data_IF_386095043102
#
_entry.id   IF_386095043102
#
_cell.length_a   1.000
_cell.length_b   1.000
_cell.length_c   1.000
_cell.angle_alpha   90.00
_cell.angle_beta   90.00
_cell.angle_gamma   90.00
#
_symmetry.space_group_name_H-M   'P 1'
#
loop_
_entity.id
_entity.type
_entity.pdbx_description
1 polymer ?
#
# COMPACT_ATOMS: atom_id res chain seq x y z
N UNK A 1 -16.85 -1.28 -2.44
CA UNK A 1 -15.38 -0.76 -3.15
C UNK A 1 -14.32 -0.44 -2.35
N UNK A 2 -13.45 0.20 -2.90
CA UNK A 2 -11.96 0.14 -2.04
C UNK A 2 -12.16 1.11 -0.76
N UNK A 3 -13.21 1.90 -1.36
CA UNK A 3 -12.72 3.10 -0.34
C UNK A 3 -14.08 2.97 0.43
N UNK A 4 -14.81 2.00 0.15
CA UNK A 4 -15.61 2.03 1.53
C UNK A 4 -15.11 0.95 2.33
N UNK A 5 -14.68 -0.04 1.55
CA UNK A 5 -13.70 -1.01 2.90
C UNK A 5 -12.15 -0.17 3.20
N UNK A 6 -11.64 0.48 3.07
CA UNK A 6 -11.50 1.43 4.06
C UNK A 6 -11.29 2.28 5.00
N UNK A 7 -12.70 2.48 4.62
CA UNK A 7 -13.63 3.61 5.68
C UNK A 7 -14.31 2.69 6.61
N UNK A 8 -14.67 1.68 6.02
CA UNK A 8 -15.43 0.79 7.05
C UNK A 8 -13.76 0.32 7.84
N UNK A 9 -12.88 -0.01 7.58
CA UNK A 9 -11.54 -0.81 8.55
C UNK A 9 -11.41 0.06 9.01
N UNK A 10 -11.48 1.51 9.17
CA UNK A 10 -10.95 2.68 10.21
C UNK A 10 -12.31 2.91 11.45
N UNK A 11 -13.17 3.13 10.68
CA UNK A 11 -14.66 3.29 11.65
C UNK A 11 -14.93 1.87 12.96
N UNK A 12 -14.50 1.03 11.78
CA UNK A 12 -14.23 -0.36 13.23
C UNK A 12 -13.48 -0.27 14.08
N UNK A 13 -11.96 0.21 13.77
CA UNK A 13 -11.23 -0.15 14.38
C UNK A 13 -11.02 1.32 15.45
N UNK A 14 -11.68 2.48 15.19
CA UNK A 14 -11.93 3.56 16.34
C UNK A 14 -13.44 3.09 16.95
N UNK A 15 -14.13 2.35 16.23
CA UNK A 15 -15.14 2.02 17.77
C UNK A 15 -14.58 0.79 18.62
N UNK A 16 -13.76 0.14 17.97
CA UNK A 16 -12.86 -1.01 18.85
C UNK A 16 -11.69 -0.26 19.80
N UNK A 17 -10.99 0.65 19.86
CA UNK A 17 -10.14 1.22 20.24
C UNK A 17 -10.21 2.50 20.56
N UNK A 18 -10.29 2.90 21.75
CA UNK A 18 -10.69 4.16 22.26
C UNK A 18 -9.20 5.07 21.84
N UNK A 19 -7.88 4.47 21.71
CA UNK A 19 -6.59 5.30 21.63
C UNK A 19 -6.67 5.27 19.72
N UNK A 20 -7.37 4.85 19.07
CA UNK A 20 -7.42 4.98 17.72
C UNK A 20 -8.06 6.79 17.34
N UNK A 21 -7.08 7.26 16.96
CA UNK A 21 -8.00 8.40 16.05
C UNK A 21 -7.34 8.41 14.69
N UNK A 22 -7.51 9.87 13.74
CA UNK A 22 -7.31 10.33 12.64
C UNK A 22 -7.09 11.93 12.76
N UNK A 23 -6.15 11.85 12.09
CA UNK A 23 -5.62 12.93 11.79
C UNK A 23 -5.09 13.77 10.52
N UNK A 24 -5.14 14.53 9.68
CA UNK A 24 -4.82 15.24 8.56
C UNK A 24 -5.69 16.32 8.06
N UNK A 25 -5.30 16.69 6.65
CA UNK A 25 -6.31 17.90 6.23
C UNK A 25 -7.34 17.39 5.49
N UNK A 26 -8.51 18.36 5.58
CA UNK A 26 -9.79 18.50 5.19
C UNK A 26 -10.28 16.60 5.68
N UNK A 27 -9.98 15.99 6.58
CA UNK A 27 -10.87 15.61 7.23
C UNK A 27 -11.79 15.44 8.07
N UNK A 28 -12.34 16.19 8.73
CA UNK A 28 -13.25 16.64 9.29
C UNK A 28 -14.47 16.64 8.74
N UNK A 29 -15.09 17.92 8.77
CA UNK A 29 -16.72 18.36 8.42
C UNK A 29 -16.33 17.97 6.50
N UNK A 30 -15.36 17.72 6.04
CA UNK A 30 -15.20 17.50 4.66
C UNK A 30 -15.21 15.92 4.06
N UNK A 31 -14.49 15.09 5.16
CA UNK A 31 -14.59 13.67 4.80
C UNK A 31 -13.32 13.51 3.93
N UNK A 32 -12.46 14.36 4.07
CA UNK A 32 -10.90 14.26 3.09
C UNK A 32 -11.16 14.39 1.67
N UNK A 33 -10.82 14.35 0.99
CA UNK A 33 -10.59 14.51 -0.60
C UNK A 33 -11.58 13.66 -1.51
N UNK A 34 -11.13 12.45 -1.03
CA UNK A 34 -12.03 11.21 -1.74
C UNK A 34 -13.09 10.95 -0.68
N UNK A 35 -13.46 11.47 0.62
CA UNK A 35 -14.75 11.25 1.03
C UNK A 35 -14.13 9.68 2.39
N UNK A 36 -13.13 9.57 2.51
CA UNK A 36 -13.06 8.35 3.12
C UNK A 36 -12.93 8.53 4.42
N UNK A 37 -13.30 9.50 5.38
CA UNK A 37 -13.48 9.49 6.33
C UNK A 37 -15.16 10.38 6.65
N UNK A 38 -15.66 10.63 5.65
CA UNK A 38 -17.28 11.22 5.82
C UNK A 38 -18.08 10.51 6.28
N UNK A 39 -18.95 11.11 7.78
CA UNK A 39 -19.48 11.00 8.98
C UNK A 39 -18.32 10.31 10.29
N UNK A 40 -17.23 10.74 10.48
CA UNK A 40 -16.45 10.45 11.20
C UNK A 40 -16.57 11.64 12.15
N UNK A 41 -16.49 12.62 11.78
CA UNK A 41 -17.00 13.64 13.05
C UNK A 41 -17.89 13.78 13.63
N UNK A 42 -18.92 13.26 13.22
CA UNK A 42 -20.23 13.31 13.75
C UNK A 42 -20.63 12.30 14.79
N UNK A 43 -19.50 10.94 14.58
CA UNK A 43 -19.85 9.84 15.22
C UNK A 43 -18.72 10.00 16.34
N UNK A 44 -17.16 10.56 15.81
CA UNK A 44 -16.52 9.82 17.03
C UNK A 44 -15.88 11.52 17.70
N UNK A 45 -16.54 12.94 17.19
CA UNK A 45 -16.11 13.69 17.47
C UNK A 45 -14.57 14.42 17.26
N UNK A 46 -14.52 16.02 17.75
CA UNK A 46 -13.58 16.47 17.21
C UNK A 46 -11.56 16.04 17.89
N UNK A 47 -12.03 15.24 19.07
CA UNK A 47 -10.80 14.88 19.68
C UNK A 47 -10.36 13.91 19.30
N UNK A 48 -11.12 13.31 18.09
CA UNK A 48 -10.78 11.85 17.43
C UNK A 48 -10.57 11.68 16.24
N UNK A 49 -10.83 12.98 15.72
CA UNK A 49 -11.01 13.14 14.36
C UNK A 49 -10.74 15.01 13.98
N UNK A 50 -9.32 14.79 13.53
CA UNK A 50 -8.22 16.10 13.82
C UNK A 50 -7.71 16.74 12.97
N UNK A 51 -8.74 17.73 12.18
CA UNK A 51 -8.37 18.18 11.04
C UNK A 51 -7.60 19.29 11.20
N UNK A 52 -6.53 19.25 10.52
CA UNK A 52 -4.80 20.00 10.67
C UNK A 52 -4.67 21.16 9.65
N UNK A 53 -3.99 21.96 9.86
CA UNK A 53 -3.15 22.90 8.95
C UNK A 53 -2.74 21.74 7.93
N UNK A 54 -2.06 22.39 6.97
CA UNK A 54 -1.61 21.87 5.84
C UNK A 54 -0.56 21.91 6.30
N UNK A 55 0.16 21.06 7.09
CA UNK A 55 1.36 20.97 7.15
C UNK A 55 2.22 19.41 7.31
N UNK A 56 2.51 18.11 6.30
CA UNK A 56 2.37 16.97 6.34
C UNK A 56 3.70 16.21 7.29
N UNK A 57 4.92 17.24 7.65
CA UNK A 57 6.05 17.06 8.44
C UNK A 57 5.31 16.85 9.70
N UNK A 58 4.67 17.93 10.31
CA UNK A 58 4.00 18.51 11.68
C UNK A 58 2.58 16.88 11.84
N UNK A 59 2.01 16.26 10.21
CA UNK A 59 0.86 15.27 10.67
C UNK A 59 1.55 14.59 11.44
N UNK A 60 2.87 13.81 10.03
CA UNK A 60 3.52 12.83 11.02
C UNK A 60 4.10 12.79 12.46
N UNK A 61 4.64 14.31 12.27
CA UNK A 61 5.45 14.00 14.07
C UNK A 61 4.57 13.98 14.97
N UNK A 62 3.21 14.67 14.61
CA UNK A 62 2.15 15.20 15.86
C UNK A 62 1.87 12.81 16.21
N UNK A 63 1.64 12.61 15.35
CA UNK A 63 1.27 11.24 14.97
C UNK A 63 2.58 10.36 16.03
N UNK A 64 3.27 10.63 15.47
CA UNK A 64 4.91 9.81 16.06
C UNK A 64 4.87 9.82 17.13
N UNK A 65 4.78 11.40 18.08
CA UNK A 65 4.62 11.32 19.20
C UNK A 65 3.81 10.78 19.87
N UNK A 66 2.38 10.67 19.86
CA UNK A 66 1.68 10.21 19.93
C UNK A 66 1.40 9.23 20.40
N UNK A 67 1.78 8.38 18.72
CA UNK A 67 1.97 6.65 19.18
C UNK A 67 2.88 6.26 20.27
N UNK A 68 4.02 7.39 20.23
CA UNK A 68 5.21 6.97 21.46
C UNK A 68 4.58 7.17 23.02
N UNK A 69 3.42 8.09 23.11
CA UNK A 69 2.53 7.87 24.10
C UNK A 69 1.60 6.87 24.18
N UNK A 70 1.50 6.13 23.42
CA UNK A 70 0.48 4.76 23.57
C UNK A 70 -1.11 4.61 23.08
N UNK A 71 -0.85 6.25 21.74
CA UNK A 71 -2.41 6.11 21.03
C UNK A 71 -1.72 5.44 19.83
N UNK A 72 -2.43 5.07 18.98
CA UNK A 72 -2.70 4.68 17.71
C UNK A 72 -3.37 5.53 16.85
N UNK A 73 -2.46 6.30 16.16
CA UNK A 73 -3.09 7.46 15.25
C UNK A 73 -3.30 7.02 13.61
N UNK A 74 -4.18 7.25 12.62
CA UNK A 74 -4.16 7.09 11.50
C UNK A 74 -4.01 8.59 11.11
N UNK A 75 -2.36 8.93 10.48
CA UNK A 75 -2.16 10.37 9.81
C UNK A 75 -2.37 9.90 8.38
N UNK A 76 -3.33 10.81 7.99
CA UNK A 76 -3.70 10.91 6.45
C UNK A 76 -2.85 12.36 5.47
N UNK A 77 -2.25 11.38 4.83
CA UNK A 77 -1.76 12.65 3.52
C UNK A 77 -2.39 12.89 1.82
N UNK A 78 -3.18 14.04 2.28
CA UNK A 78 -3.96 13.52 0.99
C UNK A 78 -3.80 12.91 -0.45
N UNK A 79 -2.03 13.24 -0.99
CA UNK A 79 -1.58 12.47 -2.11
C UNK A 79 -0.60 12.26 -1.32
N UNK A 80 0.19 10.92 -2.12
CA UNK A 80 1.27 10.42 -2.13
C UNK A 80 2.57 11.37 -2.57
N UNK A 81 2.18 12.55 -3.48
CA UNK A 81 2.62 13.51 -4.15
C UNK A 81 3.43 14.39 -3.10
N UNK A 82 2.26 14.30 -2.17
CA UNK A 82 2.32 15.67 -0.57
C UNK A 82 3.29 15.00 0.55
N UNK A 83 3.91 13.31 0.16
CA UNK A 83 4.19 12.83 1.63
C UNK A 83 5.37 13.26 2.15
N UNK A 84 6.80 13.79 0.65
CA UNK A 84 7.92 14.23 0.72
C UNK A 84 8.30 15.26 2.17
N UNK A 85 7.66 15.99 2.95
CA UNK A 85 7.62 16.49 3.97
C UNK A 85 7.78 15.75 5.09
N UNK A 86 7.07 14.54 5.07
CA UNK A 86 6.93 13.56 6.31
C UNK A 86 8.20 12.86 6.52
N UNK A 87 9.27 12.52 5.44
CA UNK A 87 10.47 11.84 5.43
C UNK A 87 11.18 11.95 6.43
N UNK A 88 11.92 13.03 7.68
CA UNK A 88 12.22 12.70 8.30
C UNK A 88 12.02 12.16 9.28
N UNK A 89 9.78 12.62 10.23
CA UNK A 89 9.79 11.98 11.27
C UNK A 89 9.20 10.22 10.47
N UNK A 90 9.10 10.25 9.55
CA UNK A 90 8.70 8.47 9.21
C UNK A 90 10.44 7.90 8.91
N UNK A 91 11.26 8.00 8.00
CA UNK A 91 12.22 7.39 7.91
C UNK A 91 13.36 7.91 8.52
N UNK A 92 13.45 9.10 9.15
CA UNK A 92 14.60 9.23 10.26
C UNK A 92 14.19 9.24 11.52
N UNK A 93 12.96 9.22 12.45
CA UNK A 93 12.20 8.92 13.06
C UNK A 93 11.71 7.64 13.56
N UNK A 94 10.60 7.15 13.13
CA UNK A 94 9.49 6.50 13.58
C UNK A 94 10.12 5.01 13.15
N UNK A 95 10.80 4.71 12.10
CA UNK A 95 11.26 3.13 11.48
C UNK A 95 12.47 3.08 12.50
N UNK A 96 12.68 4.29 13.76
CA UNK A 96 14.14 3.37 14.04
C UNK A 96 14.26 3.39 15.76
N UNK A 97 12.57 4.08 16.19
CA UNK A 97 12.20 4.03 17.69
C UNK A 97 12.77 2.39 18.10
N UNK A 98 11.69 1.49 17.46
CA UNK A 98 11.89 -0.27 18.07
C UNK A 98 13.04 -0.25 18.21
N UNK A 99 13.95 0.21 17.63
CA UNK A 99 15.77 -0.37 17.01
C UNK A 99 16.26 0.25 18.53
N UNK A 100 16.43 1.82 18.04
CA UNK A 100 17.16 2.47 18.67
C UNK A 100 17.14 2.60 20.29
N UNK A 101 15.35 1.70 21.19
CA UNK A 101 15.49 1.49 22.44
C UNK A 101 15.14 0.27 23.00
N UNK A 102 16.06 -0.58 22.01
CA UNK A 102 15.97 -2.02 22.51
C UNK A 102 14.48 -2.79 22.51
N UNK A 103 13.48 -2.26 21.47
CA UNK A 103 12.20 -2.59 21.43
C UNK A 103 11.72 -1.83 22.99
N UNK A 104 11.78 -1.44 23.96
CA UNK A 104 11.20 -0.43 25.08
C UNK A 104 10.14 0.58 24.92
N UNK A 105 10.36 1.46 23.58
CA UNK A 105 9.29 1.91 22.73
C UNK A 105 8.34 1.47 21.48
N UNK A 106 7.82 2.13 21.33
CA UNK A 106 6.92 1.11 19.69
C UNK A 106 6.17 2.74 19.12
N UNK A 107 6.27 2.87 17.95
CA UNK A 107 5.76 3.45 16.93
C UNK A 107 4.25 3.20 16.04
N UNK A 108 3.22 2.45 16.81
CA UNK A 108 1.94 2.03 16.35
C UNK A 108 1.22 3.04 15.59
N UNK A 109 1.60 3.38 14.16
CA UNK A 109 1.15 4.55 13.50
C UNK A 109 0.53 4.40 11.95
N UNK A 110 -0.03 4.66 11.70
CA UNK A 110 -0.62 4.21 10.33
C UNK A 110 -0.28 5.69 9.24
N UNK A 111 0.40 5.83 8.49
CA UNK A 111 1.02 6.78 7.70
C UNK A 111 0.12 6.32 6.32
N UNK A 112 -1.53 6.80 6.04
CA UNK A 112 -1.92 6.81 4.78
C UNK A 112 -1.52 7.60 3.69
N UNK A 113 -1.83 7.24 2.62
CA UNK A 113 -1.60 8.52 1.44
C UNK A 113 -1.93 7.53 -0.06
N UNK A 114 -3.08 8.35 -1.08
CA UNK A 114 -3.51 7.98 -1.75
C UNK A 114 -2.62 8.07 -3.36
N UNK A 115 -2.36 7.29 -3.72
CA UNK A 115 -1.07 7.48 -4.76
C UNK A 115 -1.49 6.97 -6.13
N UNK A 116 -0.27 6.85 -6.80
CA UNK A 116 -0.59 6.78 -8.52
C UNK A 116 -1.20 7.30 -9.00
N UNK A 117 -1.27 6.67 -10.79
CA UNK A 117 -1.81 7.65 -12.22
C UNK A 117 -3.22 7.32 -12.05
N UNK A 118 -3.57 7.62 -12.86
CA UNK A 118 -4.97 8.24 -13.51
C UNK A 118 -5.65 9.06 -12.81
N UNK A 119 -5.20 10.20 -12.14
CA UNK A 119 -6.08 11.62 -11.59
C UNK A 119 -5.25 12.41 -12.20
N UNK A 120 -6.24 13.40 -13.24
CA UNK A 120 -5.90 14.43 -13.59
C UNK A 120 -5.61 15.70 -13.02
N UNK A 121 -4.37 15.66 -12.12
CA UNK A 121 -4.68 16.39 -11.48
C UNK A 121 -2.80 17.35 -11.66
N UNK A 122 -2.42 17.37 -12.25
CA UNK A 122 -1.08 18.01 -12.94
C UNK A 122 -0.11 17.25 -12.82
N UNK A 123 1.11 17.78 -12.41
CA UNK A 123 2.64 17.07 -11.93
C UNK A 123 2.65 16.60 -10.69
N UNK A 124 1.36 16.95 -9.94
CA UNK A 124 1.62 16.54 -8.40
C UNK A 124 0.68 15.49 -7.49
N UNK A 125 0.10 14.64 -8.90
CA UNK A 125 -0.99 14.02 -8.23
C UNK A 125 -0.81 12.43 -8.97
N UNK A 126 0.28 12.29 -9.27
CA UNK A 126 -0.03 10.77 -10.20
C UNK A 126 1.66 10.05 -9.96
N UNK A 127 2.03 10.16 -8.60
CA UNK A 127 3.29 9.50 -7.80
C UNK A 127 2.91 8.39 -7.55
N UNK A 128 4.01 7.49 -7.69
CA UNK A 128 4.08 6.10 -7.11
C UNK A 128 5.11 6.30 -6.08
N UNK A 129 5.32 6.08 -4.55
CA UNK A 129 6.30 6.53 -3.66
C UNK A 129 6.47 5.50 -2.86
N UNK A 130 6.33 3.99 -2.85
CA UNK A 130 6.61 2.98 -2.45
C UNK A 130 7.49 2.59 -2.33
N UNK A 131 8.47 2.61 -3.36
CA UNK A 131 9.87 1.98 -3.32
C UNK A 131 10.68 2.96 -2.07
N UNK A 132 10.42 4.16 -1.83
CA UNK A 132 11.37 4.91 -0.96
C UNK A 132 10.96 4.15 0.30
N UNK A 133 9.80 4.21 0.61
CA UNK A 133 9.47 3.38 2.32
C UNK A 133 9.89 2.18 2.06
N UNK A 134 9.98 1.13 1.19
CA UNK A 134 10.12 -0.20 1.50
C UNK A 134 11.44 -0.53 1.11
N UNK A 135 12.74 0.27 0.81
CA UNK A 135 13.84 0.29 0.96
C UNK A 135 14.05 1.18 2.42
N UNK A 136 13.42 1.10 3.58
CA UNK A 136 13.75 1.79 4.98
C UNK A 136 13.45 0.83 6.04
N UNK A 137 14.45 -0.19 6.45
CA UNK A 137 14.36 -0.77 7.70
C UNK A 137 13.80 -0.32 8.48
N UNK A 138 12.31 -1.07 8.77
CA UNK A 138 11.61 -0.71 9.71
C UNK A 138 10.00 -0.30 9.99
N UNK A 139 9.92 0.20 8.51
CA UNK A 139 8.41 0.56 8.13
C UNK A 139 8.48 -0.88 7.71
N UNK A 140 6.83 -0.97 7.51
CA UNK A 140 5.85 -1.58 6.77
C UNK A 140 5.17 -0.94 5.69
N UNK A 141 4.98 -1.68 4.65
CA UNK A 141 4.90 -0.88 3.23
C UNK A 141 3.51 -1.48 2.81
N UNK A 142 2.32 -0.78 2.52
CA UNK A 142 0.88 -1.72 2.26
C UNK A 142 0.28 -1.52 1.12
N UNK A 143 0.24 -1.93 -0.13
CA UNK A 143 -0.65 -1.61 -1.20
C UNK A 143 -1.23 -2.59 -1.54
N UNK A 144 -2.67 -2.34 -1.22
CA UNK A 144 -4.01 -2.96 -1.80
C UNK A 144 -4.52 -3.35 -2.90
N UNK A 145 -5.19 -4.47 -2.98
CA UNK A 145 -5.35 -4.03 -4.73
C UNK A 145 -7.07 -4.53 -4.55
N UNK A 146 -7.75 -4.99 -3.72
CA UNK A 146 -9.40 -5.47 -3.63
C UNK A 146 -9.53 -4.49 -2.14
N UNK A 147 -11.13 -4.89 -2.02
CA UNK A 147 -11.60 -4.09 -1.00
C UNK A 147 -11.10 -5.46 0.05
N UNK A 148 -11.55 -6.62 -0.36
CA UNK A 148 -11.59 -7.47 1.00
C UNK A 148 -9.68 -7.12 1.46
N UNK A 149 -8.39 -6.99 0.73
CA UNK A 149 -7.40 -6.68 1.16
C UNK A 149 -7.49 -5.45 2.16
N UNK A 150 -7.88 -4.36 1.45
CA UNK A 150 -8.16 -2.73 1.68
C UNK A 150 -8.39 -3.08 3.44
N UNK A 151 -9.40 -4.07 3.53
CA UNK A 151 -10.27 -3.63 5.27
C UNK A 151 -9.51 -4.62 6.00
N UNK A 152 -9.14 -5.87 5.54
CA UNK A 152 -8.31 -6.71 6.52
C UNK A 152 -6.62 -6.27 6.78
N UNK A 153 -5.89 -5.86 6.01
CA UNK A 153 -4.60 -4.90 5.73
C UNK A 153 -4.71 -4.17 6.72
N UNK A 154 -5.61 -2.83 6.52
CA UNK A 154 -5.18 -1.89 7.47
C UNK A 154 -6.13 -1.96 8.53
N UNK A 155 -6.74 -3.02 9.37
CA UNK A 155 -7.22 -3.14 10.38
C UNK A 155 -5.66 -3.91 10.78
N UNK A 156 -4.89 -4.81 9.96
CA UNK A 156 -4.08 -5.14 10.36
C UNK A 156 -3.13 -4.21 10.95
N UNK A 157 -2.65 -3.06 10.34
CA UNK A 157 -1.99 -2.06 9.79
C UNK A 157 -1.84 -1.21 11.28
N UNK A 158 -3.62 -0.64 11.81
CA UNK A 158 -3.74 -0.33 12.93
C UNK A 158 -3.59 -0.64 14.37
N UNK A 159 -3.51 -2.06 14.33
CA UNK A 159 -3.16 -3.25 15.47
C UNK A 159 -2.30 -3.42 15.34
N UNK A 160 -0.94 -3.03 14.17
CA UNK A 160 0.22 -3.49 14.52
C UNK A 160 1.14 -2.40 15.51
N UNK A 161 2.48 -2.94 16.08
CA UNK A 161 3.16 -2.28 16.89
C UNK A 161 4.12 -1.44 16.30
N UNK A 162 4.76 -1.60 14.90
CA UNK A 162 5.95 -0.93 14.18
C UNK A 162 4.33 0.19 13.77
N UNK A 163 5.80 1.11 12.74
CA UNK A 163 4.72 2.15 12.07
C UNK A 163 4.78 1.51 10.74
N UNK A 164 3.75 1.89 9.90
CA UNK A 164 2.80 1.42 8.55
C UNK A 164 2.75 2.68 7.78
N UNK A 165 3.14 2.06 6.46
CA UNK A 165 2.72 2.94 5.79
C UNK A 165 1.63 2.69 4.70
N UNK A 166 0.49 2.66 4.28
CA UNK A 166 -0.60 2.18 3.73
C UNK A 166 -0.51 3.30 2.26
N UNK A 167 -0.63 2.43 1.62
CA UNK A 167 -0.70 3.68 -0.20
C UNK A 167 -2.18 2.74 -0.48
N UNK A 168 -3.08 3.64 -1.27
CA UNK A 168 -4.28 3.14 -1.60
C UNK A 168 -4.26 4.02 -2.66
N UNK A 169 -3.98 2.88 -3.85
CA UNK A 169 -4.08 3.69 -5.42
C UNK A 169 -5.41 4.38 -5.83
N UNK A 170 -5.35 5.25 -6.13
CA UNK A 170 -6.56 6.10 -6.36
C UNK A 170 -7.50 5.78 -6.93
N UNK A 171 -7.05 5.66 -8.43
CA UNK A 171 -7.82 4.15 -9.08
C UNK A 171 -9.00 3.54 -8.59
N UNK A 172 -8.52 2.52 -7.68
CA UNK A 172 -8.67 1.65 -7.02
C UNK A 172 -10.23 1.46 -6.19
N UNK A 173 -10.45 3.23 -5.74
CA UNK A 173 -11.11 4.03 -4.81
C UNK A 173 -12.62 3.51 -5.37
N UNK A 174 -13.20 3.63 -6.08
CA UNK A 174 -14.43 3.39 -6.86
C UNK A 174 -14.41 2.74 -8.31
N UNK A 175 -13.73 2.53 -8.83
CA UNK A 175 -13.76 1.30 -10.05
C UNK A 175 -13.43 -0.21 -9.52
N UNK A 176 -12.93 -0.51 -8.54
CA UNK A 176 -12.63 -2.06 -7.72
C UNK A 176 -13.59 -2.21 -7.14
N UNK A 177 -14.55 -2.96 -7.06
CA UNK A 177 -15.45 -3.55 -6.45
C UNK A 177 -15.37 -5.36 -5.71
N UNK A 178 -15.77 -5.75 -4.68
CA UNK A 178 -15.70 -7.13 -4.32
C UNK A 178 -16.43 -7.25 -3.05
N UNK A 179 -16.93 -8.34 -2.56
CA UNK A 179 -16.74 -8.81 -1.45
C UNK A 179 -16.43 -8.82 -0.55
N UNK A 180 -16.87 -8.13 0.46
CA UNK A 180 -16.45 -7.56 2.13
C UNK A 180 -16.93 -8.67 2.77
N UNK A 181 -16.51 -9.44 4.24
CA UNK A 181 -16.96 -9.96 4.82
C UNK A 181 -17.18 -9.37 5.80
N UNK A 182 -19.08 -9.20 6.48
CA UNK A 182 -19.60 -8.18 7.45
C UNK A 182 -18.73 -9.11 8.91
N UNK A 183 -18.32 -10.15 9.29
CA UNK A 183 -17.05 -10.94 10.16
C UNK A 183 -16.30 -10.11 10.23
N UNK A 184 -15.86 -10.08 11.54
CA UNK A 184 -14.14 -9.83 11.79
C UNK A 184 -13.29 -10.21 11.41
N UNK A 185 -12.44 -9.55 10.74
CA UNK A 185 -11.19 -10.29 10.20
C UNK A 185 -10.10 -9.35 9.86
N UNK A 186 -8.82 -10.01 10.16
CA UNK A 186 -7.46 -9.43 9.54
C UNK A 186 -6.92 -9.94 8.85
N UNK A 187 -5.62 -9.87 8.05
CA UNK A 187 -4.58 -10.13 6.80
C UNK A 187 -3.99 -9.84 7.25
N UNK A 188 -2.79 -11.13 7.60
CA UNK A 188 -1.21 -11.17 7.73
C UNK A 188 -0.29 -10.18 7.05
N UNK A 189 0.16 -9.19 7.61
CA UNK A 189 1.07 -8.63 6.70
C UNK A 189 2.08 -9.31 6.01
N UNK A 190 2.75 -8.78 5.02
CA UNK A 190 3.70 -9.94 4.49
C UNK A 190 3.07 -11.27 3.76
N UNK A 191 2.04 -11.33 3.45
CA UNK A 191 1.81 -12.37 2.57
C UNK A 191 0.74 -11.94 1.10
N UNK A 192 1.36 -12.55 0.25
CA UNK A 192 0.89 -12.61 -0.86
C UNK A 192 -0.06 -13.44 -1.38
N UNK A 193 -0.69 -13.50 -1.95
CA UNK A 193 -1.84 -14.27 -2.47
C UNK A 193 -2.09 -14.04 -4.12
N UNK A 194 -2.45 -15.54 -4.64
CA UNK A 194 -2.69 -15.67 -5.91
C UNK A 194 -3.49 -15.33 -6.37
N UNK A 195 -4.06 -14.00 -7.43
CA UNK A 195 -5.20 -14.16 -7.69
C UNK A 195 -5.83 -14.69 -9.02
N UNK A 196 -5.00 -15.24 -9.52
CA UNK A 196 -4.83 -16.01 -10.34
C UNK A 196 -3.85 -17.25 -10.93
N UNK A 197 -4.52 -18.18 -10.93
CA UNK A 197 -3.89 -19.38 -10.88
C UNK A 197 -3.68 -19.58 -12.50
N UNK A 198 -1.92 -20.64 -12.81
CA UNK A 198 -1.91 -20.71 -13.98
C UNK A 198 -0.57 -21.33 -13.70
N UNK A 199 -0.12 -21.86 -14.90
CA UNK A 199 1.06 -23.09 -15.11
C UNK A 199 1.92 -22.56 -16.56
N UNK A 200 1.79 -21.28 -17.11
CA UNK A 200 2.67 -21.20 -18.24
C UNK A 200 3.74 -20.00 -18.35
N UNK A 201 3.28 -18.99 -17.33
CA UNK A 201 3.88 -17.71 -16.68
C UNK A 201 3.56 -16.92 -15.50
N UNK A 202 4.29 -16.76 -14.75
CA UNK A 202 4.08 -15.98 -13.68
C UNK A 202 3.90 -14.53 -13.57
N UNK A 203 2.43 -13.77 -13.44
CA UNK A 203 2.87 -12.26 -13.40
C UNK A 203 2.89 -11.68 -11.72
N UNK A 204 4.39 -11.18 -10.97
CA UNK A 204 3.83 -10.59 -9.75
C UNK A 204 3.93 -9.20 -9.89
N UNK A 205 3.35 -8.87 -8.79
CA UNK A 205 2.55 -7.29 -9.28
C UNK A 205 1.55 -6.84 -7.84
N UNK A 206 1.69 -6.17 -7.56
CA UNK A 206 0.59 -5.17 -6.81
C UNK A 206 -0.20 -4.08 -7.00
N UNK A 207 -0.83 -3.28 -5.96
CA UNK A 207 -1.86 -2.39 -6.03
C UNK A 207 -3.01 -2.25 -7.63
N UNK A 208 -3.13 -1.35 -8.21
CA UNK A 208 -3.97 -1.46 -9.21
C UNK A 208 -3.20 -2.27 -10.59
N UNK A 209 -2.43 -2.31 -10.59
CA UNK A 209 -1.42 -3.41 -11.54
C UNK A 209 -1.98 -4.49 -11.68
N UNK A 210 -2.33 -5.58 -10.48
CA UNK A 210 -3.22 -6.71 -10.49
C UNK A 210 -4.74 -6.66 -11.45
N UNK A 211 -5.10 -5.75 -11.18
CA UNK A 211 -5.94 -5.85 -12.17
C UNK A 211 -6.22 -5.87 -13.87
N UNK A 212 -4.88 -4.98 -13.83
CA UNK A 212 -4.60 -5.01 -15.29
C UNK A 212 -3.80 -6.04 -15.61
N UNK A 213 -3.52 -6.89 -15.21
CA UNK A 213 -2.77 -7.93 -14.91
C UNK A 213 -3.47 -9.21 -15.47
N UNK A 214 -4.76 -9.16 -14.73
CA UNK A 214 -5.85 -10.27 -14.48
C UNK A 214 -6.30 -9.86 -15.95
N UNK A 215 -6.73 -8.73 -16.23
CA UNK A 215 -7.58 -8.29 -17.34
C UNK A 215 -6.26 -8.90 -18.87
N UNK A 216 -4.99 -8.84 -18.36
CA UNK A 216 -4.48 -9.33 -19.77
C UNK A 216 -4.09 -11.05 -19.91
N UNK A 217 -4.19 -11.11 -18.62
CA UNK A 217 -4.20 -12.59 -18.24
C UNK A 217 -5.28 -13.51 -19.11
N UNK A 218 -6.45 -12.77 -19.19
CA UNK A 218 -8.02 -13.03 -19.55
C UNK A 218 -8.10 -12.82 -21.25
N UNK A 219 -7.04 -12.29 -21.46
CA UNK A 219 -7.23 -11.94 -23.37
C UNK A 219 -6.36 -12.86 -24.15
N UNK A 220 -5.20 -13.29 -23.22
CA UNK A 220 -4.38 -14.27 -23.91
C UNK A 220 -4.45 -15.97 -23.24
N UNK A 221 -6.39 -16.03 -22.89
CA UNK A 221 -6.60 -17.63 -22.67
C UNK A 221 -6.66 -18.45 -24.07
N UNK A 222 -7.40 -17.46 -24.55
CA UNK A 222 -7.85 -18.17 -26.06
C UNK A 222 -6.72 -18.31 -26.79
N UNK A 223 -5.29 -17.99 -26.64
CA UNK A 223 -3.89 -18.30 -27.28
C UNK A 223 -3.72 -19.44 -26.43
N UNK A 224 -3.98 -20.11 -25.56
CA UNK A 224 -3.69 -21.70 -24.57
C UNK A 224 -2.93 -21.29 -23.64
N UNK A 225 -2.44 -19.99 -23.28
CA UNK A 225 -1.55 -19.20 -22.12
C UNK A 225 -2.24 -19.10 -21.08
N UNK A 226 -1.95 -20.08 -19.87
CA UNK A 226 -2.27 -19.77 -18.41
C UNK A 226 -1.00 -18.71 -17.61
N UNK A 227 -1.38 -17.81 -17.39
CA UNK A 227 -1.24 -16.67 -16.44
C UNK A 227 -1.73 -16.70 -14.78
N UNK A 228 -0.43 -16.91 -14.30
CA UNK A 228 -0.43 -16.95 -12.87
C UNK A 228 -0.48 -15.71 -12.63
N UNK A 229 -1.34 -15.16 -11.31
CA UNK A 229 -1.23 -13.62 -11.44
C UNK A 229 -1.02 -13.56 -9.88
N UNK A 230 0.32 -13.24 -9.02
CA UNK A 230 0.57 -13.30 -7.73
C UNK A 230 0.47 -11.92 -7.50
N UNK A 231 -0.53 -11.41 -6.57
CA UNK A 231 -0.30 -9.94 -5.90
C UNK A 231 0.66 -10.23 -4.43
N UNK A 232 1.43 -9.09 -4.66
CA UNK A 232 2.39 -9.05 -3.22
C UNK A 232 1.83 -8.55 -2.16
N UNK A 233 0.49 -7.51 -2.22
CA UNK A 233 -0.32 -6.65 -1.18
C UNK A 233 0.47 -5.79 -0.06
N UNK A 234 1.94 -6.27 0.16
CA UNK A 234 3.03 -6.01 0.56
C UNK A 234 4.33 -5.58 -0.19
N UNK A 235 4.73 -4.36 0.23
CA UNK A 235 5.75 -4.24 -0.76
C UNK A 235 7.44 -4.45 0.61
N UNK A 236 6.98 -4.12 1.54
CA UNK A 236 7.69 -4.61 2.63
C UNK A 236 6.82 -4.77 4.19
N UNK A 237 7.58 -6.17 4.38
CA UNK A 237 8.11 -6.78 4.56
C UNK A 237 7.34 -7.85 2.86
N UNK A 238 8.15 -8.41 2.05
CA UNK A 238 8.00 -8.63 1.11
C UNK A 238 7.89 -9.79 0.78
N UNK A 239 6.94 -10.96 0.34
CA UNK A 239 6.65 -12.53 0.57
C UNK A 239 7.64 -13.51 -0.33
N UNK A 240 9.28 -13.00 -0.05
CA UNK A 240 10.14 -14.14 -0.56
C UNK A 240 9.48 -15.47 -1.21
N UNK A 241 9.19 -16.35 0.02
CA UNK A 241 8.76 -17.83 -0.32
C UNK A 241 7.75 -17.94 -1.46
N UNK A 242 6.57 -16.81 -1.50
CA UNK A 242 6.16 -16.77 -2.22
C UNK A 242 6.25 -16.76 -3.69
N UNK A 243 7.02 -15.22 -3.64
CA UNK A 243 7.65 -15.29 -4.92
C UNK A 243 8.47 -16.25 -5.89
N UNK A 244 8.97 -16.91 -5.11
CA UNK A 244 10.23 -18.36 -5.57
C UNK A 244 9.42 -19.27 -5.77
N UNK A 245 8.17 -19.43 -5.06
CA UNK A 245 7.51 -20.21 -5.48
C UNK A 245 6.84 -20.27 -6.78
N UNK A 246 6.06 -19.36 -6.81
CA UNK A 246 5.57 -18.77 -8.15
C UNK A 246 6.61 -18.72 -9.35
N UNK A 247 7.74 -18.36 -9.20
CA UNK A 247 8.76 -18.40 -10.36
C UNK A 247 9.01 -19.95 -10.51
N UNK A 248 9.52 -20.78 -9.12
CA UNK A 248 9.63 -22.24 -9.74
C UNK A 248 8.59 -22.91 -10.85
N UNK A 249 7.78 -22.46 -10.39
CA UNK A 249 6.30 -23.39 -10.55
C UNK A 249 5.96 -23.16 -12.73
N UNK A 250 6.52 -21.84 -13.22
CA UNK A 250 6.56 -21.62 -14.23
C UNK A 250 7.68 -21.47 -14.50
N UNK A 251 8.93 -21.45 -14.34
CA UNK A 251 10.12 -21.15 -14.92
C UNK A 251 9.92 -19.34 -16.03
N UNK A 252 8.71 -18.79 -15.96
CA UNK A 252 8.90 -17.60 -17.07
C UNK A 252 8.11 -16.60 -15.74
N UNK A 253 8.53 -15.42 -15.78
CA UNK A 253 8.46 -14.36 -14.60
C UNK A 253 8.04 -13.26 -15.63
N UNK A 254 7.39 -12.27 -15.66
CA UNK A 254 6.88 -10.71 -15.77
C UNK A 254 6.83 -9.90 -14.58
N UNK A 255 7.68 -9.31 -14.12
CA UNK A 255 7.20 -8.72 -12.93
C UNK A 255 6.04 -7.40 -13.56
N UNK A 256 5.72 -6.85 -12.99
CA UNK A 256 4.18 -5.42 -13.32
C UNK A 256 4.29 -4.49 -12.20
N UNK A 257 4.55 -3.20 -12.05
CA UNK A 257 4.39 -2.64 -11.37
C UNK A 257 4.37 -0.95 -12.33
N UNK A 258 3.44 0.41 -11.29
CA UNK A 258 3.17 1.29 -12.25
C UNK A 258 4.53 2.40 -11.74
N UNK A 259 5.04 2.29 -10.54
CA UNK A 259 6.57 2.97 -9.96
C UNK A 259 7.83 3.42 -11.23
N UNK A 260 8.73 3.88 -11.45
CA UNK A 260 9.87 3.86 -11.93
C UNK A 260 10.85 2.65 -11.94
N UNK A 261 10.70 1.93 -13.51
CA UNK A 261 11.48 0.91 -13.84
C UNK A 261 13.25 0.53 -12.87
N UNK A 262 13.44 1.58 -12.70
CA UNK A 262 14.82 1.90 -11.89
C UNK A 262 14.76 2.27 -10.35
N UNK A 263 15.16 1.13 -10.10
CA UNK A 263 15.21 1.12 -8.31
C UNK A 263 13.76 1.23 -7.94
N UNK A 264 12.45 0.81 -9.01
CA UNK A 264 11.13 0.53 -8.43
C UNK A 264 11.47 -0.95 -7.67
N UNK A 265 10.41 -1.44 -6.39
CA UNK A 265 10.02 -2.76 -6.64
C UNK A 265 10.74 -3.49 -6.86
N UNK A 266 10.23 -3.52 -8.34
CA UNK A 266 10.24 -4.90 -8.98
C UNK A 266 11.63 -5.25 -9.88
N UNK A 267 12.89 -4.48 -9.00
CA UNK A 267 13.98 -4.53 -9.02
C UNK A 267 14.59 -6.07 -7.80
N UNK A 268 14.12 -5.46 -7.01
CA UNK A 268 14.00 -6.47 -5.82
C UNK A 268 13.26 -7.53 -6.08
N UNK A 269 11.88 -7.81 -6.45
CA UNK A 269 11.80 -8.89 -6.96
C UNK A 269 12.34 -9.93 -7.89
N UNK A 270 13.03 -9.15 -8.63
CA UNK A 270 13.88 -9.93 -9.97
C UNK A 270 15.06 -10.19 -9.46
N UNK A 271 16.06 -9.38 -8.06
CA UNK A 271 17.07 -9.84 -7.42
C UNK A 271 16.42 -11.36 -6.58
N UNK A 272 15.66 -11.05 -6.15
CA UNK A 272 14.50 -12.40 -5.07
C UNK A 272 14.76 -13.81 -6.19
N UNK A 273 14.03 -13.50 -7.36
CA UNK A 273 14.10 -14.40 -8.75
C UNK A 273 15.37 -15.02 -8.55
N UNK A 274 16.05 -14.32 -8.78
CA UNK A 274 17.99 -14.70 -9.93
C UNK A 274 18.33 -15.18 -8.63
N UNK A 275 18.49 -14.83 -7.43
CA UNK A 275 19.03 -15.74 -6.00
C UNK A 275 18.41 -16.72 -5.74
N UNK A 276 17.58 -16.50 -5.87
CA UNK A 276 16.29 -18.34 -4.99
C UNK A 276 16.15 -18.94 -5.97
N UNK A 277 15.86 -18.89 -7.09
CA UNK A 277 15.07 -19.48 -8.41
C UNK A 277 15.73 -19.96 -9.91
N UNK A 278 16.64 -19.07 -10.02
CA UNK A 278 17.31 -18.91 -11.02
C UNK A 278 17.43 -20.60 -11.78
N UNK A 279 17.87 -21.93 -11.17
CA UNK A 279 17.86 -22.78 -11.73
C UNK A 279 16.30 -23.06 -12.35
N UNK A 280 15.43 -22.68 -12.24
CA UNK A 280 13.84 -22.98 -12.63
C UNK A 280 13.88 -21.84 -13.90
N UNK A 281 14.37 -21.19 -14.11
CA UNK A 281 13.97 -20.06 -15.11
C UNK A 281 14.31 -20.66 -16.81
N UNK A 282 12.97 -20.18 -17.16
CA UNK A 282 13.55 -20.57 -18.87
C UNK A 282 14.05 -19.53 -19.83
N UNK A 283 13.80 -18.73 -18.84
CA UNK A 283 14.05 -17.38 -19.69
C UNK A 283 14.91 -16.16 -18.65
N UNK A 284 14.74 -14.97 -18.96
CA UNK A 284 15.45 -13.99 -18.60
C UNK A 284 14.01 -13.48 -17.13
N UNK A 285 14.48 -12.65 -16.36
CA UNK A 285 13.10 -12.30 -15.42
C UNK A 285 12.47 -10.83 -16.23
N UNK A 286 11.71 -10.75 -16.82
CA UNK A 286 10.91 -9.88 -17.63
C UNK A 286 10.41 -8.47 -16.42
N UNK A 287 10.60 -7.14 -16.66
CA UNK A 287 10.42 -6.17 -16.00
C UNK A 287 9.24 -5.33 -16.93
N UNK A 288 7.97 -5.10 -16.44
CA UNK A 288 7.58 -4.23 -17.22
C UNK A 288 7.24 -2.89 -16.41
N UNK A 289 7.10 -1.67 -16.04
CA UNK A 289 6.98 -0.89 -15.49
C UNK A 289 7.50 0.86 -15.46
N UNK A 290 7.28 1.39 -15.24
CA UNK A 290 6.86 2.77 -15.43
C UNK A 290 8.35 3.39 -15.91
N UNK A 291 7.92 4.69 -17.06
CA UNK A 291 9.46 5.31 -17.39
C UNK A 291 10.49 6.02 -16.43
N UNK A 292 11.28 6.42 -16.39
CA UNK A 292 12.28 7.62 -16.07
C UNK A 292 11.77 8.62 -16.53
N UNK A 293 10.44 9.29 -15.95
CA UNK A 293 10.04 10.75 -16.20
C UNK A 293 10.02 11.10 -14.49
N UNK A 294 10.09 12.37 -14.14
CA UNK A 294 10.04 13.61 -13.25
C UNK A 294 8.81 12.95 -12.46
N UNK A 295 7.65 13.28 -13.06
CA UNK A 295 6.17 12.88 -12.86
C UNK A 295 5.45 11.91 -13.75
N UNK A 296 4.75 11.22 -14.07
CA UNK A 296 3.82 10.10 -14.09
C UNK A 296 2.96 11.36 -15.14
N UNK A 297 2.83 10.73 -16.61
CA UNK A 297 1.96 11.82 -17.38
C UNK A 297 0.18 11.38 -16.75
N UNK A 298 -0.32 12.99 -16.94
CA UNK A 298 -1.47 12.64 -16.76
C UNK A 298 -2.49 13.10 -17.68
N UNK A 299 -2.30 13.65 -18.89
CA UNK A 299 -2.70 14.00 -19.69
C UNK A 299 -2.67 12.78 -21.04
N UNK A 300 -3.51 12.42 -22.03
CA UNK A 300 -3.10 12.04 -23.13
C UNK A 300 -2.27 12.73 -23.50
N UNK A 301 -1.53 11.89 -24.77
CA UNK A 301 -0.39 13.14 -25.78
C UNK A 301 -1.34 13.98 -26.77
#
# INVERSE_FOLDING_TARGET
TVLEAVRDAMQEEMRRDNRVFIMGEDIGARGGVFLATEGFLDEFGEDRVIDTPLAESSIAGIALGSAMHGMRPIAEIEFGDFIWPTINQVVGEAARVRYGTEGKLHAPMVLRAPHGGGVRGALYHSQSVEALFAHTPGLKVITPSTPYDAKGLLKSAIRDDDPVVFLEHKRTYRLVKGEVPDEEYTLPIGRADIKREGNDISVITYGLMVHHCLEAAQAVVNEGIEVEVLDLRTVRPIDDKAIVRTAMKTGKVLIVHEDSKALGVGAEVSAIVSEHAFEYLDGPVARLAGPEVPAMPFSPP
#
